data_IF_741886449022
#
_entry.id   IF_741886449022
#
_cell.length_a   1.000
_cell.length_b   1.000
_cell.length_c   1.000
_cell.angle_alpha   90.00
_cell.angle_beta   90.00
_cell.angle_gamma   90.00
#
_symmetry.space_group_name_H-M   'P 1'
#
loop_
_entity.id
_entity.type
_entity.pdbx_description
1 polymer ?
#
# COMPACT_ATOMS: atom_id res chain seq x y z
N UNK A 1 58.97 -2.26 47.86
CA UNK A 1 58.42 -2.63 46.46
C UNK A 1 57.08 -3.00 46.04
N UNK A 2 56.62 -2.22 45.56
CA UNK A 2 55.52 -2.50 45.24
C UNK A 2 55.05 -1.26 44.32
N UNK A 3 55.33 -0.81 43.00
CA UNK A 3 55.40 0.19 41.92
C UNK A 3 55.72 -0.31 40.75
N UNK A 4 55.91 -1.24 40.61
CA UNK A 4 56.40 -1.44 39.08
C UNK A 4 55.01 -2.63 38.31
N UNK A 5 54.20 -3.30 39.12
CA UNK A 5 53.32 -3.83 38.41
C UNK A 5 52.35 -3.17 38.06
N UNK A 6 51.72 -1.98 37.98
CA UNK A 6 50.61 -1.58 37.32
C UNK A 6 50.71 -0.84 36.39
N UNK A 7 52.01 -0.56 36.05
CA UNK A 7 52.37 -0.11 34.27
C UNK A 7 51.93 -0.93 33.07
N UNK A 8 52.25 -2.41 33.50
CA UNK A 8 52.15 -3.50 33.23
C UNK A 8 50.78 -3.62 32.31
N UNK A 9 50.09 -3.72 33.00
CA UNK A 9 48.52 -3.59 33.37
C UNK A 9 47.79 -3.26 32.27
N UNK A 10 48.35 -1.71 32.43
CA UNK A 10 47.57 -0.81 31.39
C UNK A 10 48.11 -1.06 29.81
N UNK A 11 49.81 -1.26 29.52
CA UNK A 11 49.85 -1.48 28.48
C UNK A 11 49.07 -2.69 27.55
N UNK A 12 49.00 -3.84 28.53
CA UNK A 12 48.14 -4.96 27.53
C UNK A 12 46.77 -4.53 27.15
N UNK A 13 45.70 -3.61 28.05
CA UNK A 13 44.74 -2.86 27.79
C UNK A 13 44.51 -2.44 26.74
N UNK A 14 45.36 -1.56 26.75
CA UNK A 14 45.71 -0.82 25.39
C UNK A 14 45.84 -1.34 23.73
N UNK A 15 46.61 -2.35 24.17
CA UNK A 15 46.98 -2.96 22.83
C UNK A 15 45.67 -4.08 22.39
N UNK A 16 45.31 -4.38 23.33
CA UNK A 16 43.72 -5.20 23.34
C UNK A 16 42.67 -4.59 22.45
N UNK A 17 42.54 -2.95 22.77
CA UNK A 17 41.66 -2.59 21.97
C UNK A 17 42.11 -1.81 20.60
N UNK A 18 43.24 -1.89 20.53
CA UNK A 18 43.66 -1.76 18.94
C UNK A 18 44.07 -2.75 18.02
N UNK A 19 44.11 -4.08 18.63
CA UNK A 19 43.82 -5.23 17.77
C UNK A 19 42.04 -5.47 17.66
N UNK A 20 40.77 -4.78 18.28
CA UNK A 20 39.64 -5.17 17.37
C UNK A 20 39.30 -3.87 16.77
N UNK A 21 40.33 -3.24 15.97
CA UNK A 21 40.11 -2.81 14.34
C UNK A 21 38.87 -3.83 14.15
N UNK A 22 37.71 -3.99 14.40
CA UNK A 22 36.44 -4.28 13.67
C UNK A 22 36.23 -2.96 12.19
N UNK A 23 36.46 -3.76 11.39
CA UNK A 23 36.43 -2.74 9.91
C UNK A 23 34.70 -3.32 10.09
N UNK A 24 34.24 -2.00 10.57
CA UNK A 24 32.82 -1.51 9.99
C UNK A 24 32.76 -1.80 8.26
N UNK A 25 32.42 -2.73 7.97
CA UNK A 25 32.28 -2.86 6.40
C UNK A 25 30.82 -2.11 6.46
N UNK A 26 31.21 -0.75 5.99
CA UNK A 26 29.85 0.13 6.26
C UNK A 26 28.69 -0.53 4.87
N UNK A 27 27.96 -1.31 5.67
CA UNK A 27 27.16 -1.55 4.68
C UNK A 27 26.34 -0.32 3.88
N UNK A 28 26.57 -0.68 2.41
CA UNK A 28 26.31 -0.07 1.23
C UNK A 28 24.91 -0.64 1.33
N UNK A 29 24.39 0.36 1.81
CA UNK A 29 22.79 0.29 1.45
C UNK A 29 22.20 0.34 0.21
N UNK A 30 22.21 -0.87 -0.48
CA UNK A 30 22.11 -0.87 -1.90
C UNK A 30 20.84 -0.08 -2.33
N UNK A 31 20.98 1.31 -2.70
CA UNK A 31 20.04 1.76 -3.09
C UNK A 31 19.19 1.18 -4.28
N UNK A 32 17.66 0.49 -3.70
CA UNK A 32 16.64 0.33 -4.16
C UNK A 32 16.57 0.88 -5.59
N UNK A 33 16.96 0.34 -6.42
CA UNK A 33 16.65 1.05 -7.94
C UNK A 33 15.43 0.96 -8.54
N UNK A 34 14.05 1.62 -8.24
CA UNK A 34 13.03 1.19 -8.46
C UNK A 34 13.03 1.22 -10.42
N UNK A 35 12.05 0.65 -10.58
CA UNK A 35 11.62 0.65 -12.12
C UNK A 35 10.83 2.01 -12.30
N UNK A 36 11.27 3.03 -13.00
CA UNK A 36 10.65 4.71 -13.23
C UNK A 36 9.30 4.53 -13.36
N UNK A 37 8.20 5.27 -12.76
CA UNK A 37 7.19 5.25 -12.71
C UNK A 37 6.46 6.17 -14.01
N UNK A 38 5.52 5.76 -14.54
CA UNK A 38 5.31 6.64 -15.97
C UNK A 38 4.76 8.50 -15.39
N UNK A 39 4.09 9.30 -16.39
CA UNK A 39 4.15 10.67 -15.65
C UNK A 39 2.60 10.62 -14.98
N UNK A 40 1.91 9.44 -15.24
CA UNK A 40 0.21 9.39 -14.15
C UNK A 40 0.67 8.00 -13.52
N UNK A 41 -0.15 8.04 -12.76
CA UNK A 41 -0.33 6.23 -11.32
C UNK A 41 -1.76 6.26 -11.63
N UNK A 42 -2.00 5.67 -11.73
CA UNK A 42 -3.08 4.93 -11.33
C UNK A 42 -3.45 3.18 -10.57
N UNK A 43 -3.92 3.53 -9.29
CA UNK A 43 -4.56 2.10 -8.25
C UNK A 43 -5.12 2.32 -8.66
N UNK A 44 -5.58 0.62 -8.33
CA UNK A 44 -7.24 -0.28 -8.53
C UNK A 44 -7.16 -0.87 -7.39
N UNK A 45 -7.16 -0.43 -6.17
CA UNK A 45 -7.79 -1.08 -5.06
C UNK A 45 -9.04 -2.33 -5.16
N UNK A 46 -9.51 -3.67 -4.98
CA UNK A 46 -10.37 -3.72 -5.31
C UNK A 46 -11.84 -3.50 -3.67
N UNK A 47 -11.03 -3.24 -2.77
CA UNK A 47 -11.66 -3.12 -1.50
C UNK A 47 -11.19 -1.66 -1.00
N UNK A 48 -11.82 -1.04 0.08
CA UNK A 48 -11.37 -0.17 0.98
C UNK A 48 -10.64 -0.41 1.94
N UNK A 49 -9.98 -0.82 2.31
CA UNK A 49 -8.23 -0.66 2.68
C UNK A 49 -7.22 -1.42 1.92
N UNK A 50 -7.52 -2.17 1.03
CA UNK A 50 -6.16 -2.40 0.11
C UNK A 50 -5.12 -1.41 0.00
N UNK A 51 -6.08 -0.49 -0.99
CA UNK A 51 -4.74 0.77 -0.68
C UNK A 51 -3.56 1.46 0.11
N UNK A 52 -4.27 1.25 1.32
CA UNK A 52 -3.28 1.70 2.56
C UNK A 52 -2.48 0.02 3.01
N UNK A 53 -2.89 -1.09 3.26
CA UNK A 53 -2.43 -2.42 3.52
C UNK A 53 -1.13 -2.78 2.02
N UNK A 54 -1.41 -2.51 1.52
CA UNK A 54 -0.83 -3.13 0.01
C UNK A 54 0.27 -2.11 -0.53
N UNK A 55 -0.42 -0.66 -0.68
CA UNK A 55 0.01 0.28 -1.65
C UNK A 55 0.53 1.73 -1.13
N UNK A 56 0.45 2.11 0.57
CA UNK A 56 0.57 3.02 1.29
C UNK A 56 1.88 3.38 0.98
N UNK A 57 2.84 3.30 0.95
CA UNK A 57 4.51 4.01 0.85
C UNK A 57 4.70 4.36 -0.80
N UNK A 58 3.78 2.93 -1.52
CA UNK A 58 4.23 2.83 -3.18
C UNK A 58 3.17 4.58 -3.59
N UNK A 59 2.08 4.81 -2.88
CA UNK A 59 1.12 5.93 -3.66
C UNK A 59 2.36 6.97 -3.11
N UNK A 60 2.81 7.59 -2.04
CA UNK A 60 3.45 7.86 -1.50
C UNK A 60 4.79 8.40 -2.30
N UNK A 61 5.12 7.73 -2.41
CA UNK A 61 6.16 7.75 -3.86
C UNK A 61 5.63 8.07 -5.04
N UNK A 62 4.64 7.80 -5.50
CA UNK A 62 4.03 8.26 -6.40
C UNK A 62 3.80 9.74 -6.41
N UNK A 63 3.27 9.61 -5.36
CA UNK A 63 2.76 11.44 -5.08
C UNK A 63 4.27 12.33 -5.44
N UNK A 64 5.18 11.98 -4.47
CA UNK A 64 6.39 12.55 -4.04
C UNK A 64 7.25 12.53 -5.57
N UNK A 65 6.96 12.00 -6.74
CA UNK A 65 7.26 11.49 -7.56
C UNK A 65 6.82 12.02 -9.23
N UNK A 66 5.38 12.02 -8.85
CA UNK A 66 4.77 12.74 -10.24
C UNK A 66 3.84 13.71 -10.31
N UNK A 67 3.45 13.86 -8.38
CA UNK A 67 2.76 15.21 -7.90
C UNK A 67 1.13 14.48 -7.97
N UNK A 68 0.67 15.14 -6.93
CA UNK A 68 -0.43 14.26 -6.55
C UNK A 68 -1.59 15.04 -7.54
N UNK A 69 -1.58 15.69 -8.55
CA UNK A 69 -2.17 15.85 -9.73
C UNK A 69 -2.47 14.54 -10.37
N UNK A 70 -1.33 14.29 -10.69
CA UNK A 70 -0.73 12.77 -11.62
C UNK A 70 -1.07 11.13 -10.92
N UNK A 71 -1.78 11.57 -9.37
CA UNK A 71 -1.79 10.03 -9.05
C UNK A 71 -3.14 9.78 -8.89
N UNK A 72 -3.84 8.64 -9.49
CA UNK A 72 -5.48 8.61 -9.03
C UNK A 72 -5.50 7.32 -8.15
N UNK A 73 -6.89 6.85 -7.71
CA UNK A 73 -6.93 5.92 -7.30
C UNK A 73 -8.59 5.33 -7.43
N UNK A 74 -8.48 4.00 -8.06
CA UNK A 74 -9.75 3.59 -8.60
C UNK A 74 -10.32 2.84 -7.65
N UNK A 75 -11.16 2.69 -7.27
CA UNK A 75 -12.11 1.56 -6.36
C UNK A 75 -12.56 0.64 -7.04
N UNK A 76 -12.45 -0.70 -6.90
CA UNK A 76 -13.18 -1.40 -8.19
C UNK A 76 -14.83 -1.99 -7.26
N UNK A 77 -14.75 -2.60 -6.13
CA UNK A 77 -15.65 -2.83 -5.62
C UNK A 77 -16.65 -1.84 -4.47
N UNK A 78 -17.73 -2.38 -4.11
CA UNK A 78 -18.56 -1.38 -2.95
C UNK A 78 -18.05 -1.59 -1.49
N UNK A 79 -17.69 -2.71 -1.03
CA UNK A 79 -17.35 -3.21 0.10
C UNK A 79 -18.49 -3.35 0.85
N UNK A 80 -19.71 -3.45 0.57
CA UNK A 80 -20.83 -3.53 1.01
C UNK A 80 -21.12 -4.95 1.89
N UNK A 81 -20.05 -6.32 1.01
CA UNK A 81 -20.41 -7.67 1.72
C UNK A 81 -19.49 -7.56 2.63
N UNK A 82 -19.13 -6.96 3.05
CA UNK A 82 -17.84 -6.97 4.44
C UNK A 82 -18.93 -7.63 5.78
N UNK A 83 -17.84 -9.10 5.91
CA UNK A 83 -18.58 -9.43 7.29
C UNK A 83 -18.65 -8.32 8.81
N UNK A 84 -17.96 -7.21 8.76
CA UNK A 84 -17.58 -6.67 9.46
C UNK A 84 -19.08 -5.91 10.21
N UNK A 85 -19.75 -5.73 9.37
CA UNK A 85 -21.19 -5.31 9.72
C UNK A 85 -22.18 -6.09 10.57
N UNK A 86 -21.26 -7.70 10.00
CA UNK A 86 -22.70 -8.41 11.38
C UNK A 86 -21.86 -8.63 12.60
N UNK A 87 -20.77 -8.09 12.89
CA UNK A 87 -20.38 -7.62 14.25
C UNK A 87 -20.46 -6.73 14.71
N UNK A 88 -21.28 -5.91 14.45
CA UNK A 88 -21.12 -4.54 14.98
C UNK A 88 -22.79 -4.01 15.23
N UNK A 89 -23.34 -4.34 16.39
CA UNK A 89 -24.87 -4.47 16.58
C UNK A 89 -25.58 -2.93 15.94
N UNK A 90 -24.78 -1.59 16.27
CA UNK A 90 -25.24 -0.77 15.57
C UNK A 90 -25.66 -0.22 14.60
N UNK A 91 -25.23 -1.11 13.35
CA UNK A 91 -24.99 -1.33 12.17
C UNK A 91 -26.34 -2.27 11.43
N UNK A 92 -27.24 -2.80 12.56
CA UNK A 92 -28.01 -4.11 12.62
C UNK A 92 -28.83 -3.56 11.92
N UNK A 93 -29.41 -4.13 10.18
CA UNK A 93 -30.63 -3.86 9.74
C UNK A 93 -30.11 -2.67 8.01
N UNK A 94 -28.99 -2.17 8.89
CA UNK A 94 -28.46 -1.22 7.68
C UNK A 94 -28.61 -1.82 6.15
N UNK A 95 -28.95 -0.83 5.16
CA UNK A 95 -29.07 -1.25 3.72
C UNK A 95 -27.79 -1.35 2.78
N UNK A 96 -27.41 -1.71 1.74
CA UNK A 96 -26.28 -1.86 1.32
C UNK A 96 -25.45 -0.59 1.06
N UNK A 97 -26.63 0.45 0.48
CA UNK A 97 -25.99 1.76 0.11
C UNK A 97 -25.56 2.41 1.52
N UNK A 98 -25.91 2.21 2.56
CA UNK A 98 -25.31 2.75 3.92
C UNK A 98 -23.96 1.86 4.32
N UNK A 99 -23.96 0.76 4.05
CA UNK A 99 -22.51 -0.09 3.85
C UNK A 99 -21.80 0.77 3.32
N UNK A 100 -22.15 1.04 2.18
CA UNK A 100 -21.08 1.59 1.33
C UNK A 100 -20.66 3.38 1.44
N UNK A 101 -21.58 3.80 2.08
CA UNK A 101 -21.34 5.26 2.50
C UNK A 101 -20.18 5.25 3.34
N UNK A 102 -20.50 3.95 4.73
CA UNK A 102 -19.50 4.17 6.06
C UNK A 102 -18.41 3.93 5.17
N UNK A 103 -18.20 2.53 4.76
CA UNK A 103 -17.03 2.00 3.69
C UNK A 103 -15.84 3.34 3.06
N UNK A 104 -16.67 3.35 2.08
CA UNK A 104 -16.09 4.80 1.33
C UNK A 104 -15.73 6.01 2.11
N UNK A 105 -16.55 6.46 3.40
CA UNK A 105 -16.20 7.34 4.51
C UNK A 105 -14.67 7.19 4.75
N UNK A 106 -14.39 5.71 5.26
CA UNK A 106 -13.24 5.71 5.79
C UNK A 106 -11.78 5.85 4.66
N UNK A 107 -12.14 5.05 3.63
CA UNK A 107 -11.54 5.24 2.23
C UNK A 107 -10.99 6.35 1.96
N UNK A 108 -12.18 7.67 2.07
CA UNK A 108 -11.58 8.73 1.50
C UNK A 108 -10.63 9.82 2.63
N UNK A 109 -11.30 8.84 3.77
CA UNK A 109 -10.01 9.74 5.02
C UNK A 109 -9.21 9.53 4.96
N UNK A 110 -8.47 7.89 4.83
CA UNK A 110 -7.33 7.40 4.31
C UNK A 110 -6.26 8.12 3.34
N UNK A 111 -7.59 7.95 2.33
CA UNK A 111 -6.56 8.74 1.40
C UNK A 111 -5.82 10.27 1.33
N UNK A 112 -6.96 10.80 1.82
CA UNK A 112 -6.84 12.46 2.45
C UNK A 112 -5.49 12.36 3.06
N UNK A 113 -5.00 11.48 4.17
CA UNK A 113 -4.00 11.65 4.92
C UNK A 113 -2.60 11.08 3.98
N UNK A 114 -2.57 10.34 2.90
CA UNK A 114 -1.66 10.09 2.09
C UNK A 114 -1.71 11.14 1.48
N UNK A 115 -2.57 12.36 1.13
CA UNK A 115 -2.36 13.55 -0.02
C UNK A 115 -3.09 12.98 -1.30
N UNK A 116 -3.96 11.94 -1.57
CA UNK A 116 -4.44 12.29 -2.47
C UNK A 116 -5.65 13.24 -2.83
N UNK A 117 -5.62 13.79 -3.57
CA UNK A 117 -6.69 14.41 -4.04
C UNK A 117 -7.91 14.56 -4.90
N UNK A 118 -9.08 14.69 -3.38
CA UNK A 118 -10.43 14.14 -3.89
C UNK A 118 -10.73 14.09 -4.97
N UNK A 119 -10.67 15.01 -6.45
CA UNK A 119 -10.67 14.77 -7.35
C UNK A 119 -10.18 13.37 -8.32
N UNK A 120 -8.97 12.98 -7.68
CA UNK A 120 -8.56 11.87 -8.35
C UNK A 120 -9.07 10.61 -7.40
N UNK A 121 -10.08 10.66 -6.96
CA UNK A 121 -10.46 9.15 -6.32
C UNK A 121 -11.67 9.22 -7.18
N UNK A 122 -11.70 7.78 -7.98
CA UNK A 122 -12.96 7.76 -8.52
C UNK A 122 -13.52 6.19 -7.64
N UNK A 123 -14.52 6.41 -7.87
CA UNK A 123 -15.64 4.62 -6.89
C UNK A 123 -16.63 4.36 -8.01
N UNK A 124 -16.10 2.94 -8.95
CA UNK A 124 -16.69 2.65 -10.11
C UNK A 124 -18.67 2.29 -9.54
N UNK A 125 -18.51 1.95 -8.34
CA UNK A 125 -20.06 1.53 -7.79
C UNK A 125 -20.98 3.16 -7.70
N UNK A 126 -20.16 4.51 -7.65
CA UNK A 126 -20.90 5.62 -7.67
C UNK A 126 -21.37 5.34 -9.20
N UNK A 127 -20.80 4.95 -10.55
CA UNK A 127 -21.28 5.67 -11.86
C UNK A 127 -22.37 4.36 -12.15
N UNK A 128 -22.98 3.37 -11.41
CA UNK A 128 -24.03 2.38 -11.09
C UNK A 128 -24.88 2.33 -10.18
N UNK A 129 -25.94 1.80 -10.65
CA UNK A 129 -27.37 1.32 -9.58
C UNK A 129 -26.30 -0.33 -9.09
N UNK A 130 -26.11 -1.25 -10.19
CA UNK A 130 -25.88 -2.35 -9.51
C UNK A 130 -24.79 -2.97 -9.07
N UNK A 131 -25.34 -3.68 -8.19
CA UNK A 131 -24.62 -4.38 -6.72
C UNK A 131 -23.58 -5.67 -7.44
N UNK A 132 -22.50 -5.55 -7.85
CA UNK A 132 -21.53 -6.20 -8.50
C UNK A 132 -19.98 -5.23 -8.49
N UNK A 133 -19.22 -6.62 -8.61
CA UNK A 133 -17.93 -5.69 -8.72
C UNK A 133 -17.67 -4.95 -10.03
N UNK A 134 -17.26 -4.15 -10.49
CA UNK A 134 -17.14 -3.40 -11.35
C UNK A 134 -15.63 -3.46 -12.50
N UNK A 135 -15.84 -4.64 -12.83
CA UNK A 135 -14.72 -5.04 -13.35
C UNK A 135 -14.17 -4.89 -15.25
N UNK A 136 -15.56 -4.48 -15.67
CA UNK A 136 -15.80 -3.93 -17.05
C UNK A 136 -15.73 -2.80 -17.09
N UNK A 137 -16.19 -2.10 -15.80
CA UNK A 137 -15.92 -0.67 -15.82
C UNK A 137 -14.23 -0.51 -15.25
N UNK A 138 -14.25 -1.22 -14.71
CA UNK A 138 -12.45 -0.78 -14.61
C UNK A 138 -11.07 -1.11 -15.76
N UNK A 139 -11.81 -2.12 -16.51
CA UNK A 139 -11.11 -2.62 -17.77
C UNK A 139 -11.54 -0.87 -18.92
N UNK A 140 -12.40 -0.20 -18.80
CA UNK A 140 -12.91 1.15 -19.52
C UNK A 140 -12.19 1.83 -19.34
N UNK A 141 -11.90 2.09 -17.42
CA UNK A 141 -11.21 3.35 -17.03
C UNK A 141 -9.62 2.75 -17.63
N UNK A 142 -9.11 1.92 -17.46
CA UNK A 142 -7.60 1.67 -17.54
C UNK A 142 -7.65 1.98 -19.00
N UNK A 143 -7.97 1.77 -20.10
CA UNK A 143 -8.14 2.21 -21.41
C UNK A 143 -8.27 3.44 -22.00
N UNK A 144 -9.09 4.34 -20.73
CA UNK A 144 -9.42 6.11 -20.51
C UNK A 144 -8.21 6.60 -20.33
N UNK A 145 -7.40 5.77 -19.18
CA UNK A 145 -6.49 6.68 -18.86
C UNK A 145 -5.60 6.22 -19.83
N UNK A 146 -4.76 4.96 -20.32
CA UNK A 146 -3.36 4.80 -21.45
C UNK A 146 -4.23 6.28 -22.26
N UNK A 147 -5.27 6.06 -23.46
CA UNK A 147 -5.42 7.05 -24.51
C UNK A 147 -5.48 8.99 -24.30
N UNK A 148 -5.60 9.05 -22.77
CA UNK A 148 -5.88 10.27 -22.35
C UNK A 148 -4.10 10.49 -22.15
N UNK A 149 -3.09 9.74 -21.50
CA UNK A 149 -2.21 10.09 -20.85
C UNK A 149 -0.92 10.17 -21.80
N UNK A 150 -0.99 8.12 -22.04
CA UNK A 150 0.07 8.15 -22.99
C UNK A 150 1.27 7.31 -21.95
N UNK A 151 1.23 8.17 -20.83
CA UNK A 151 2.70 7.50 -20.08
C UNK A 151 2.11 7.41 -18.55
N UNK A 152 1.52 5.69 -18.35
CA UNK A 152 0.66 5.52 -17.27
C UNK A 152 0.96 4.55 -16.34
N UNK A 153 1.68 4.21 -15.21
CA UNK A 153 1.49 3.24 -14.30
C UNK A 153 0.30 3.27 -13.91
N UNK A 154 -0.05 1.77 -14.22
CA UNK A 154 -0.75 1.34 -13.56
C UNK A 154 -0.85 0.19 -12.61
N UNK A 155 -1.02 -0.16 -11.67
CA UNK A 155 -1.34 -1.03 -10.33
C UNK A 155 -2.61 -1.12 -9.56
N UNK A 156 -2.39 -3.01 -9.93
CA UNK A 156 -3.84 -3.42 -9.49
C UNK A 156 -3.63 -4.78 -8.66
N UNK A 157 -4.24 -5.43 -8.26
CA UNK A 157 -3.90 -6.57 -7.28
C UNK A 157 -3.42 -7.79 -8.10
N UNK A 158 -2.65 -8.60 -7.43
CA UNK A 158 -1.73 -9.73 -8.44
C UNK A 158 -2.68 -10.28 -8.77
N UNK A 159 -2.87 -11.01 -9.89
CA UNK A 159 -3.90 -11.46 -10.64
C UNK A 159 -3.35 -13.45 -10.19
N UNK A 160 -2.27 -14.06 -9.89
CA UNK A 160 -1.59 -14.87 -9.37
C UNK A 160 -1.87 -14.94 -7.81
N UNK A 161 -0.95 -14.51 -7.15
CA UNK A 161 -0.30 -14.39 -6.02
C UNK A 161 -1.03 -13.66 -4.69
N UNK A 162 -2.10 -13.80 -4.43
CA UNK A 162 -3.34 -13.30 -3.83
C UNK A 162 -3.82 -14.19 -3.33
N UNK A 163 -4.58 -14.61 -1.74
CA UNK A 163 -5.94 -15.08 -1.62
C UNK A 163 -6.68 -15.16 -1.73
N UNK A 164 -7.23 -13.78 -2.11
CA UNK A 164 -8.64 -13.63 -2.61
C UNK A 164 -9.15 -13.48 -3.54
N UNK A 165 -10.20 -14.12 -4.12
CA UNK A 165 -10.77 -14.50 -5.25
C UNK A 165 -10.83 -13.10 -6.46
N UNK A 166 -11.49 -12.22 -5.58
CA UNK A 166 -11.47 -10.65 -6.13
C UNK A 166 -10.74 -10.33 -6.34
N UNK A 167 -9.85 -9.83 -5.35
CA UNK A 167 -8.49 -9.27 -6.16
C UNK A 167 -7.75 -10.16 -7.14
N UNK A 168 -7.40 -11.43 -6.92
CA UNK A 168 -7.45 -12.37 -8.68
C UNK A 168 -7.76 -11.57 -9.66
N UNK A 169 -9.22 -11.86 -9.73
CA UNK A 169 -9.95 -11.25 -10.87
C UNK A 169 -9.47 -9.50 -10.86
N UNK A 170 -9.61 -9.26 -10.25
CA UNK A 170 -9.13 -7.33 -10.00
C UNK A 170 -7.81 -7.35 -11.19
N UNK A 171 -6.94 -8.24 -10.40
CA UNK A 171 -5.50 -8.18 -11.17
C UNK A 171 -5.52 -9.11 -12.83
N UNK A 172 -6.37 -9.79 -12.88
CA UNK A 172 -6.52 -11.07 -14.01
C UNK A 172 -6.95 -9.42 -15.28
N UNK A 173 -7.81 -8.70 -15.05
CA UNK A 173 -8.19 -7.33 -16.13
C UNK A 173 -7.08 -6.97 -16.24
N UNK A 174 -6.26 -6.28 -15.27
CA UNK A 174 -4.93 -5.54 -15.86
C UNK A 174 -3.90 -6.43 -16.67
N UNK A 175 -3.46 -7.41 -16.20
CA UNK A 175 -2.77 -8.91 -16.54
C UNK A 175 -3.54 -8.81 -18.53
N UNK A 176 -4.61 -8.83 -18.48
CA UNK A 176 -4.89 -9.06 -19.58
C UNK A 176 -4.65 -8.26 -20.09
N UNK A 177 -5.37 -6.70 -20.54
CA UNK A 177 -5.02 -5.65 -20.92
C UNK A 177 -3.27 -5.19 -21.32
N UNK A 178 -2.69 -5.87 -20.47
CA UNK A 178 -1.19 -5.80 -20.53
C UNK A 178 -0.88 -7.11 -21.69
N UNK A 179 -0.93 -7.69 -21.51
CA UNK A 179 -0.28 -9.06 -22.57
C UNK A 179 -1.08 -8.56 -24.21
N UNK A 180 -2.24 -8.05 -23.93
CA UNK A 180 -2.82 -7.36 -25.35
C UNK A 180 -2.00 -6.47 -25.80
N UNK A 181 -0.78 -6.04 -25.13
CA UNK A 181 -0.33 -4.28 -25.66
C UNK A 181 -0.96 -3.43 -25.43
N UNK A 182 -2.32 -3.09 -24.50
CA UNK A 182 -3.00 -1.99 -24.38
C UNK A 182 -2.07 -1.00 -23.34
N UNK A 183 -1.85 -2.14 -22.58
CA UNK A 183 -1.31 -1.28 -21.22
C UNK A 183 0.24 -1.37 -21.24
N UNK A 184 1.03 -0.62 -20.72
CA UNK A 184 2.24 -0.46 -21.59
C UNK A 184 3.49 -0.61 -20.38
N UNK A 185 2.42 -0.56 -19.13
CA UNK A 185 3.60 -0.30 -17.55
C UNK A 185 2.25 -0.86 -16.42
N UNK A 186 1.77 -2.03 -16.47
CA UNK A 186 1.51 -2.45 -15.52
C UNK A 186 2.21 -3.50 -14.15
N UNK A 187 1.66 -3.10 -13.01
CA UNK A 187 2.18 -3.62 -11.90
C UNK A 187 1.17 -3.96 -10.80
N UNK A 188 1.31 -4.81 -9.78
CA UNK A 188 0.77 -5.66 -8.84
C UNK A 188 1.20 -5.52 -7.60
N UNK A 189 0.40 -5.29 -6.68
CA UNK A 189 0.33 -5.19 -5.06
C UNK A 189 0.84 -7.03 -4.59
N UNK A 190 1.67 -6.60 -4.00
CA UNK A 190 1.83 -7.95 -3.28
C UNK A 190 2.01 -8.20 -1.97
N UNK A 191 0.80 -8.99 -1.12
CA UNK A 191 1.22 -9.21 -0.37
C UNK A 191 2.35 -10.02 0.82
N UNK A 192 2.65 -9.49 1.89
CA UNK A 192 4.15 -9.60 2.40
C UNK A 192 4.09 -11.13 2.22
N UNK A 193 3.03 -12.01 2.39
CA UNK A 193 2.76 -14.00 2.24
C UNK A 193 3.60 -14.32 0.87
N UNK A 194 3.55 -13.29 -0.34
CA UNK A 194 3.57 -13.83 -1.39
C UNK A 194 4.93 -13.17 -2.35
N UNK A 195 5.60 -12.51 -0.88
CA UNK A 195 6.94 -11.78 -1.96
C UNK A 195 7.84 -12.65 -1.89
N UNK A 196 8.17 -13.91 -1.54
CA UNK A 196 9.08 -14.85 -1.65
C UNK A 196 8.84 -15.85 -2.83
N UNK A 197 7.71 -15.49 -3.40
CA UNK A 197 7.45 -16.39 -5.07
C UNK A 197 7.78 -15.45 -6.05
N UNK A 198 7.95 -14.25 -5.80
CA UNK A 198 8.52 -13.09 -7.00
C UNK A 198 10.01 -12.90 -7.12
N UNK A 199 10.99 -12.66 -7.47
CA UNK A 199 12.29 -12.60 -7.84
C UNK A 199 12.41 -11.67 -7.66
N UNK A 200 13.82 -11.70 -6.50
CA UNK A 200 14.23 -10.20 -6.35
C UNK A 200 14.07 -8.77 -7.69
N UNK A 201 14.48 -8.70 -9.02
CA UNK A 201 14.55 -8.11 -9.70
C UNK A 201 13.46 -7.80 -10.63
N UNK A 202 12.09 -8.48 -10.19
CA UNK A 202 11.08 -7.90 -10.52
C UNK A 202 9.65 -8.03 -9.68
N UNK A 203 10.50 -7.12 -8.27
CA UNK A 203 10.05 -6.49 -7.13
C UNK A 203 10.43 -5.02 -7.37
N UNK A 204 9.81 -4.00 -7.22
CA UNK A 204 9.77 -2.81 -6.15
C UNK A 204 9.78 -2.68 -5.27
N UNK A 205 10.05 -2.28 -4.14
CA UNK A 205 10.24 -1.99 -2.75
C UNK A 205 9.98 -0.75 -2.82
N UNK A 206 8.98 0.05 -1.62
CA UNK A 206 8.89 1.28 -1.24
C UNK A 206 8.73 1.48 0.37
N UNK A 207 9.53 2.15 0.76
CA UNK A 207 9.59 2.42 1.94
C UNK A 207 9.41 3.46 2.12
N UNK A 208 8.68 4.33 3.51
CA UNK A 208 8.33 5.28 4.15
C UNK A 208 9.70 5.02 5.34
N UNK A 209 10.39 5.97 4.96
CA UNK A 209 11.59 6.47 5.66
C UNK A 209 11.82 7.70 6.61
N UNK A 210 10.90 8.84 5.95
CA UNK A 210 10.67 9.71 6.50
C UNK A 210 9.56 9.97 7.97
N UNK A 211 9.90 10.86 8.82
CA UNK A 211 9.05 11.13 9.92
C UNK A 211 7.67 11.71 9.43
N UNK A 212 7.39 12.26 8.38
CA UNK A 212 6.19 12.63 7.34
C UNK A 212 5.87 11.79 6.73
N UNK A 213 6.27 10.71 6.36
CA UNK A 213 5.36 9.67 5.25
C UNK A 213 5.17 8.67 6.05
N UNK A 214 5.29 8.81 7.19
CA UNK A 214 5.36 7.63 8.70
C UNK A 214 4.07 8.03 9.25
N UNK A 215 4.22 9.47 9.52
CA UNK A 215 2.90 10.09 10.01
C UNK A 215 1.64 10.08 8.89
N UNK A 216 1.83 10.04 7.75
CA UNK A 216 0.55 10.20 6.87
C UNK A 216 -0.02 8.37 6.73
N UNK A 217 1.15 7.77 6.57
CA UNK A 217 0.69 6.22 6.78
C UNK A 217 -0.34 5.70 7.87
N UNK A 218 0.69 6.35 9.50
CA UNK A 218 -0.21 5.77 10.14
C UNK A 218 -1.62 6.77 10.66
N UNK A 219 -1.87 8.12 9.87
CA UNK A 219 -2.84 8.66 10.12
C UNK A 219 -4.15 7.78 8.97
N UNK A 220 -3.82 7.80 7.90
CA UNK A 220 -4.53 6.35 6.81
C UNK A 220 -4.82 5.37 7.67
N UNK A 221 -3.97 4.52 8.32
CA UNK A 221 -4.47 3.67 8.68
C UNK A 221 -5.25 3.86 9.99
N UNK A 222 -5.24 4.80 10.92
CA UNK A 222 -6.53 5.11 12.13
C UNK A 222 -7.43 5.47 11.36
N UNK A 223 -7.85 6.28 10.36
CA UNK A 223 -9.01 6.24 9.79
C UNK A 223 -9.70 5.12 9.39
N UNK A 224 -9.45 3.77 9.47
CA UNK A 224 -9.71 2.17 9.54
C UNK A 224 -10.08 1.79 11.24
N UNK A 225 -9.13 2.12 11.72
CA UNK A 225 -9.11 1.46 12.71
C UNK A 225 -9.53 2.58 14.26
N UNK A 226 -9.39 3.84 13.96
CA UNK A 226 -9.96 4.64 15.17
C UNK A 226 -11.02 4.42 14.81
N UNK A 227 -12.43 4.80 16.37
CA UNK A 227 -14.18 5.04 16.25
C UNK A 227 -13.58 6.25 16.47
N UNK A 228 -14.17 7.17 15.19
CA UNK A 228 -14.57 8.32 15.50
C UNK A 228 -15.89 8.96 15.06
N UNK A 229 -17.03 9.23 16.14
CA UNK A 229 -17.92 9.16 15.33
C UNK A 229 -18.72 10.51 14.72
N UNK A 230 -17.67 11.68 14.76
CA UNK A 230 -18.15 12.80 14.49
C UNK A 230 -17.84 13.15 13.16
N UNK A 231 -16.90 12.16 12.79
CA UNK A 231 -16.30 12.11 11.54
C UNK A 231 -16.50 10.81 10.53
N UNK A 232 -17.75 10.02 11.46
CA UNK A 232 -18.25 8.72 10.77
C UNK A 232 -17.49 7.93 10.37
N UNK A 233 -16.33 7.47 11.27
CA UNK A 233 -15.10 6.59 11.20
C UNK A 233 -15.70 5.46 12.53
N UNK A 234 -16.22 3.69 11.76
CA UNK A 234 -16.19 3.02 12.95
C UNK A 234 -15.42 1.93 12.84
N UNK A 235 -14.19 1.84 12.41
CA UNK A 235 -12.89 1.07 12.56
C UNK A 235 -13.44 -0.20 11.70
N UNK A 236 -14.61 0.00 10.71
CA UNK A 236 -15.13 -1.91 9.59
C UNK A 236 -14.08 -1.85 9.22
N UNK A 237 -13.08 -1.02 8.44
CA UNK A 237 -11.89 -1.89 7.71
C UNK A 237 -10.88 -2.31 8.72
N UNK A 238 -10.75 -2.02 9.89
CA UNK A 238 -10.31 -2.78 11.07
C UNK A 238 -10.56 -4.31 11.67
N UNK A 239 -11.91 -4.47 11.78
CA UNK A 239 -12.79 -5.69 11.95
C UNK A 239 -12.41 -6.35 10.94
N UNK A 240 -12.42 -6.04 9.84
CA UNK A 240 -12.86 -6.57 8.25
C UNK A 240 -11.30 -7.83 8.30
N UNK A 241 -9.86 -7.24 8.62
CA UNK A 241 -8.54 -7.21 7.84
C UNK A 241 -7.15 -7.10 9.35
N UNK A 242 -7.91 -7.04 10.65
CA UNK A 242 -7.25 -6.49 11.45
C UNK A 242 -5.80 -7.25 12.04
N UNK A 243 -5.39 -8.52 11.26
CA UNK A 243 -3.90 -8.85 11.60
C UNK A 243 -3.58 -8.40 10.19
N UNK A 244 -4.25 -7.85 9.47
CA UNK A 244 -3.03 -7.05 8.46
C UNK A 244 -2.75 -5.99 8.73
N UNK A 245 -3.46 -5.20 9.23
CA UNK A 245 -3.43 -4.02 9.93
C UNK A 245 -2.86 -4.09 10.67
N UNK A 246 -2.77 -4.99 11.69
CA UNK A 246 -1.87 -5.32 12.72
C UNK A 246 -0.21 -5.46 12.36
N UNK A 247 -0.29 -5.83 11.67
CA UNK A 247 1.08 -5.76 10.53
C UNK A 247 2.11 -4.90 10.09
N UNK A 248 0.95 -4.31 9.39
CA UNK A 248 1.65 -3.40 8.75
C UNK A 248 1.65 -1.88 9.79
N UNK A 249 1.06 -2.21 10.68
CA UNK A 249 0.98 -0.64 12.05
C UNK A 249 2.28 -1.15 12.29
N UNK A 250 2.86 -2.66 12.94
CA UNK A 250 4.21 -2.88 13.16
C UNK A 250 4.87 -2.77 12.64
N UNK A 251 5.30 -2.48 11.14
CA UNK A 251 6.45 -2.30 10.15
C UNK A 251 6.69 -1.13 10.30
N UNK A 252 8.13 -0.94 11.05
CA UNK A 252 8.65 0.27 11.07
C UNK A 252 9.05 1.51 10.08
N UNK A 253 8.83 0.43 8.79
CA UNK A 253 8.77 1.06 7.01
C UNK A 253 7.61 1.31 6.63
N UNK A 254 6.29 0.85 6.88
CA UNK A 254 5.56 0.36 6.43
C UNK A 254 5.05 -0.21 5.25
N UNK A 255 6.15 -1.21 4.77
CA UNK A 255 6.37 -1.29 3.78
C UNK A 255 5.52 -1.64 2.33
N UNK A 256 5.80 -1.71 0.91
CA UNK A 256 4.97 -2.02 -0.18
C UNK A 256 5.28 -2.67 -0.73
N UNK A 257 5.12 -3.39 -1.11
CA UNK A 257 6.20 -4.44 -2.58
C UNK A 257 5.10 -4.21 -3.98
N UNK A 258 5.60 -3.84 -4.96
CA UNK A 258 4.83 -4.45 -6.02
C UNK A 258 5.75 -5.29 -7.01
N UNK A 259 4.61 -6.34 -7.85
CA UNK A 259 5.78 -7.02 -8.71
C UNK A 259 5.74 -6.49 -9.68
N UNK A 260 6.54 -6.35 -10.65
CA UNK A 260 6.69 -5.62 -12.14
C UNK A 260 7.07 -6.71 -13.36
N UNK A 261 6.97 -6.66 -14.26
CA UNK A 261 7.12 -7.95 -15.57
C UNK A 261 7.56 -7.32 -16.66
#
# INVERSE_FOLDING_TARGET
MKKTNIRIGVLILIIFIIGLGVKFQGFKSEKLEHKKLGSHVVFYPQHQDDEVLWGGSAILKAINTCGADNVYIVLVSDGSGVNAFDQMPEFKGINRREKCCLRNNEFKCALKSLGVKSSNIIILADKTKEEKPHFDLMENTILDFENKFGSVTHIAQHYKYDNHPMHRKNGEVLNKLSNEGKVKDARYFLKPSYVKYIPQSQRDVYLSDTIEDKAKIKDALNSYRIRNEKEQLYGIGYISAHTYFDHLYNDPQYKSVLSIY
#
